data_IF_490780896942
#
_entry.id   IF_490780896942
#
_cell.length_a   1.000
_cell.length_b   1.000
_cell.length_c   1.000
_cell.angle_alpha   90.00
_cell.angle_beta   90.00
_cell.angle_gamma   90.00
#
_symmetry.space_group_name_H-M   'P 1'
#
loop_
_entity.id
_entity.type
_entity.pdbx_description
1 polymer ?
#
# COMPACT_ATOMS: atom_id res chain seq x y z
N UNK A 1 17.84 -20.20 -25.38
CA UNK A 1 18.19 -18.60 -24.42
C UNK A 1 18.97 -18.53 -23.45
N UNK A 2 19.87 -17.75 -23.60
CA UNK A 2 21.65 -17.95 -22.36
C UNK A 2 21.24 -17.10 -21.84
N UNK A 3 20.86 -16.92 -20.22
CA UNK A 3 20.76 -16.25 -19.53
C UNK A 3 22.23 -15.07 -18.80
N UNK A 4 21.92 -14.00 -19.34
CA UNK A 4 23.34 -13.14 -18.94
C UNK A 4 24.18 -12.53 -17.68
N UNK A 5 24.11 -13.20 -16.82
CA UNK A 5 24.42 -12.89 -15.74
C UNK A 5 25.59 -13.82 -15.21
N UNK A 6 27.07 -13.31 -15.85
CA UNK A 6 27.90 -14.01 -15.67
C UNK A 6 28.56 -13.82 -14.00
N UNK A 7 28.34 -12.39 -12.90
CA UNK A 7 28.66 -12.67 -11.66
C UNK A 7 27.15 -11.98 -11.47
N UNK A 8 26.83 -12.47 -10.45
CA UNK A 8 25.58 -11.81 -9.43
C UNK A 8 26.35 -10.70 -8.58
N UNK A 9 27.09 -11.18 -7.92
CA UNK A 9 28.09 -10.43 -6.86
C UNK A 9 27.87 -9.29 -7.22
N UNK A 10 28.61 -8.77 -8.24
CA UNK A 10 28.66 -7.78 -9.16
C UNK A 10 27.50 -6.74 -9.66
N UNK A 11 26.75 -7.70 -10.03
CA UNK A 11 25.04 -7.45 -10.56
C UNK A 11 24.20 -7.23 -9.07
N UNK A 12 24.30 -7.63 -7.64
CA UNK A 12 23.84 -7.03 -6.57
C UNK A 12 24.35 -6.04 -6.23
N UNK A 13 25.61 -5.81 -6.55
CA UNK A 13 26.52 -4.89 -5.61
C UNK A 13 26.11 -3.58 -6.49
N UNK A 14 25.49 -3.37 -7.31
CA UNK A 14 24.85 -1.96 -7.75
C UNK A 14 23.44 -1.75 -7.21
N UNK A 15 23.07 -1.90 -5.65
CA UNK A 15 21.95 -1.52 -5.32
C UNK A 15 21.95 -0.17 -5.23
N UNK A 16 20.97 0.38 -5.56
CA UNK A 16 20.17 2.11 -5.10
C UNK A 16 20.01 2.15 -3.75
N UNK A 17 20.67 2.60 -2.94
CA UNK A 17 20.69 2.60 -1.70
C UNK A 17 19.06 3.19 -1.12
N UNK A 18 18.67 4.36 -2.14
CA UNK A 18 17.22 4.91 -1.74
C UNK A 18 16.38 3.75 -2.50
N UNK A 19 16.16 2.73 -3.07
CA UNK A 19 15.70 2.25 -3.43
C UNK A 19 15.77 0.96 -2.29
N UNK A 20 16.89 0.63 -1.97
CA UNK A 20 16.60 -0.53 -0.39
C UNK A 20 16.01 0.15 0.64
N UNK A 21 16.21 1.13 0.48
CA UNK A 21 15.24 1.82 1.81
C UNK A 21 13.72 2.07 2.04
N UNK A 22 13.54 2.32 0.30
CA UNK A 22 11.78 2.48 0.15
C UNK A 22 11.31 1.35 0.16
N UNK A 23 12.32 0.11 -0.45
CA UNK A 23 11.89 -1.67 0.14
C UNK A 23 11.67 -2.37 1.43
N UNK A 24 12.83 -1.88 2.71
CA UNK A 24 12.56 -1.71 3.53
C UNK A 24 11.58 -1.12 4.51
N UNK A 25 11.24 0.20 4.22
CA UNK A 25 9.96 1.20 4.51
C UNK A 25 8.97 0.61 4.84
N UNK A 26 8.61 0.15 3.35
CA UNK A 26 7.47 -0.51 2.94
C UNK A 26 6.67 -1.37 3.08
N UNK A 27 7.93 -2.39 3.59
CA UNK A 27 7.82 -3.91 3.98
C UNK A 27 7.84 -4.25 5.35
N UNK A 28 8.23 -3.33 5.90
CA UNK A 28 8.03 -2.83 7.74
C UNK A 28 6.70 -3.17 8.21
N UNK A 29 5.79 -2.68 7.33
CA UNK A 29 4.36 -1.97 7.49
C UNK A 29 3.66 -3.64 6.68
N UNK A 30 3.99 -4.30 6.60
CA UNK A 30 2.99 -5.37 6.07
C UNK A 30 2.55 -4.99 4.69
N UNK A 31 2.38 -3.85 4.24
CA UNK A 31 1.93 -3.28 3.03
C UNK A 31 2.45 -3.39 2.00
N UNK A 32 1.68 -4.07 0.45
CA UNK A 32 2.85 -4.45 -0.47
C UNK A 32 3.14 -2.46 -1.20
N UNK A 33 4.47 -2.51 -1.77
CA UNK A 33 4.93 -1.71 -2.47
C UNK A 33 4.42 -1.69 -3.94
N UNK A 34 3.17 -1.49 -4.25
CA UNK A 34 2.79 -1.32 -5.58
C UNK A 34 2.08 0.52 -4.94
N UNK A 35 1.34 0.61 -6.72
CA UNK A 35 1.08 1.85 -6.99
C UNK A 35 -0.78 1.57 -6.74
N UNK A 36 -1.23 2.45 -6.94
CA UNK A 36 -2.54 2.15 -6.20
C UNK A 36 -3.53 1.05 -7.01
N UNK A 37 -3.01 1.21 -8.36
CA UNK A 37 -3.89 0.26 -8.90
C UNK A 37 -3.32 -0.91 -8.81
N UNK A 38 -2.20 -1.61 -8.39
CA UNK A 38 -1.51 -2.81 -8.28
C UNK A 38 -2.41 -3.16 -6.55
N UNK A 39 -2.20 -2.13 -5.96
CA UNK A 39 -2.79 -2.68 -4.80
C UNK A 39 -4.59 -3.03 -4.63
N UNK A 40 -5.19 -1.99 -6.11
CA UNK A 40 -6.92 -2.25 -5.94
C UNK A 40 -6.97 -3.64 -6.50
N UNK A 41 -5.84 -4.33 -7.32
CA UNK A 41 -6.41 -5.63 -7.77
C UNK A 41 -6.14 -6.51 -6.79
N UNK A 42 -5.22 -6.26 -5.74
CA UNK A 42 -4.81 -7.29 -4.86
C UNK A 42 -6.30 -7.12 -3.71
N UNK A 43 -6.74 -6.39 -3.46
CA UNK A 43 -7.64 -5.99 -2.48
C UNK A 43 -8.79 -6.56 -3.33
N UNK A 44 -9.25 -6.67 -4.45
CA UNK A 44 -10.41 -7.88 -5.37
C UNK A 44 -9.96 -8.94 -5.38
N UNK A 45 -8.67 -9.53 -4.96
CA UNK A 45 -8.73 -10.87 -5.12
C UNK A 45 -8.66 -11.21 -3.40
N UNK A 46 -8.09 -10.74 -2.74
CA UNK A 46 -8.54 -10.81 -1.64
C UNK A 46 -9.84 -10.41 -1.04
N UNK A 47 -10.69 -9.84 -0.96
CA UNK A 47 -11.31 -9.23 -0.71
C UNK A 47 -11.32 -8.71 0.98
N UNK A 48 -9.96 -7.84 0.97
CA UNK A 48 -9.30 -7.29 1.90
C UNK A 48 -9.12 -5.92 1.79
N UNK A 49 -9.30 -4.79 2.50
CA UNK A 49 -8.67 -3.54 2.52
C UNK A 49 -6.85 -3.23 3.03
N UNK A 50 -6.41 -3.39 1.50
CA UNK A 50 -4.86 -3.19 2.08
C UNK A 50 -4.52 -1.68 2.42
N UNK A 51 -5.73 -0.68 1.47
CA UNK A 51 -5.07 0.77 1.97
C UNK A 51 -5.26 0.94 3.17
N UNK A 52 -4.57 2.27 3.00
CA UNK A 52 -3.96 3.10 4.42
C UNK A 52 -5.59 3.76 4.99
N UNK A 53 -6.21 3.67 5.76
CA UNK A 53 -7.81 4.17 6.23
C UNK A 53 -7.07 5.38 6.88
N UNK A 54 -8.49 6.16 7.39
CA UNK A 54 -8.49 6.58 8.36
C UNK A 54 -7.79 6.22 9.68
N UNK A 55 -6.89 6.75 10.33
CA UNK A 55 -6.31 6.02 11.62
C UNK A 55 -7.56 7.06 12.73
N UNK A 56 -7.44 6.11 13.75
CA UNK A 56 -8.56 6.28 15.11
C UNK A 56 -9.50 5.14 15.14
N UNK A 57 -10.42 5.07 15.71
CA UNK A 57 -11.48 4.39 16.26
C UNK A 57 -12.78 4.60 15.31
N UNK A 58 -13.40 3.64 14.59
CA UNK A 58 -14.42 3.48 13.36
C UNK A 58 -15.53 4.01 14.30
N UNK A 59 -16.04 5.12 13.57
CA UNK A 59 -17.49 5.42 13.70
C UNK A 59 -18.54 4.71 14.42
N UNK A 60 -18.60 5.16 15.45
CA UNK A 60 -20.11 4.50 15.94
C UNK A 60 -20.94 4.44 15.04
N UNK A 61 -21.43 3.37 14.46
CA UNK A 61 -23.03 3.10 13.67
C UNK A 61 -23.63 3.85 14.41
N UNK A 62 -24.72 4.67 13.95
CA UNK A 62 -25.92 5.06 14.62
C UNK A 62 -25.74 6.86 15.52
N UNK A 63 -25.54 8.00 14.71
CA UNK A 63 -26.60 8.92 15.08
C UNK A 63 -27.18 9.50 12.93
N UNK A 64 -28.22 9.10 13.35
CA UNK A 64 -28.78 9.41 11.83
C UNK A 64 -28.64 10.58 12.46
N UNK A 65 -28.23 11.61 11.06
CA UNK A 65 -28.23 13.19 10.67
C UNK A 65 -29.73 13.96 11.23
N UNK A 66 -29.09 14.36 12.27
CA UNK A 66 -29.95 15.12 12.52
C UNK A 66 -29.81 16.80 12.00
N UNK A 67 -30.86 17.10 11.07
CA UNK A 67 -31.11 18.75 11.16
C UNK A 67 -30.94 18.87 9.60
N UNK A 68 -31.30 18.39 8.95
CA UNK A 68 -31.95 19.59 8.20
C UNK A 68 -32.55 20.96 8.48
N UNK A 69 -31.41 22.04 8.52
CA UNK A 69 -31.71 23.38 9.11
C UNK A 69 -32.12 24.60 7.95
N UNK A 70 -33.25 24.76 8.39
CA UNK A 70 -33.94 26.03 7.82
C UNK A 70 -34.61 26.49 6.36
N UNK A 71 -35.56 25.93 6.10
CA UNK A 71 -36.32 26.68 5.33
C UNK A 71 -36.75 27.86 6.12
N UNK A 72 -36.45 29.20 5.96
CA UNK A 72 -37.00 30.78 6.48
C UNK A 72 -36.42 31.51 4.77
#
# INVERSE_FOLDING_TARGET
>A
MPWPVADWTDYLRTEDEKMVEAIRRQTMTGRPSGGDGFIAQLEGLLGRILHRQKPGPKPKAGKRAKQIKGQA
#
